data_IF_581634157960
#
_entry.id   IF_581634157960
#
_cell.length_a   1.000
_cell.length_b   1.000
_cell.length_c   1.000
_cell.angle_alpha   90.00
_cell.angle_beta   90.00
_cell.angle_gamma   90.00
#
_symmetry.space_group_name_H-M   'P 1'
#
loop_
_entity.id
_entity.type
_entity.pdbx_description
1 polymer ?
#
# COMPACT_ATOMS: atom_id res chain seq x y z
N UNK A 1 -46.04 -26.85 31.04
CA UNK A 1 -45.24 -26.47 30.47
C UNK A 1 -44.11 -25.33 30.90
N UNK A 2 -44.87 -24.51 31.89
CA UNK A 2 -45.28 -23.26 32.24
C UNK A 2 -43.72 -23.68 33.77
N UNK A 3 -44.47 -24.93 34.35
CA UNK A 3 -43.88 -25.17 35.71
C UNK A 3 -42.57 -25.85 35.77
N UNK A 4 -42.38 -26.86 34.47
CA UNK A 4 -40.95 -27.10 34.12
C UNK A 4 -39.57 -26.06 33.57
N UNK A 5 -40.40 -24.81 32.96
CA UNK A 5 -39.31 -23.76 32.52
C UNK A 5 -39.15 -22.77 33.93
N UNK A 6 -39.84 -22.56 34.94
CA UNK A 6 -39.51 -21.94 35.93
C UNK A 6 -38.43 -22.81 36.67
N UNK A 7 -38.66 -24.48 37.23
CA UNK A 7 -37.88 -25.44 37.77
C UNK A 7 -36.29 -25.35 37.27
N UNK A 8 -36.29 -24.78 35.80
CA UNK A 8 -35.02 -25.00 35.34
C UNK A 8 -34.21 -23.84 35.42
N UNK A 9 -34.91 -22.89 35.43
CA UNK A 9 -34.27 -21.61 35.63
C UNK A 9 -34.24 -21.33 37.17
N UNK A 10 -34.64 -22.18 38.03
CA UNK A 10 -33.97 -21.60 39.77
C UNK A 10 -32.93 -22.31 39.87
N UNK A 11 -32.89 -24.04 39.20
CA UNK A 11 -31.97 -24.57 39.15
C UNK A 11 -30.63 -24.20 38.88
N UNK A 12 -31.20 -23.39 37.64
CA UNK A 12 -29.57 -22.82 36.86
C UNK A 12 -29.22 -21.08 37.58
N UNK A 13 -29.78 -20.50 38.27
CA UNK A 13 -30.04 -19.32 39.04
C UNK A 13 -28.69 -20.00 40.61
N UNK A 14 -29.43 -21.33 41.26
CA UNK A 14 -28.93 -22.13 42.21
C UNK A 14 -27.48 -22.00 42.26
N UNK A 15 -27.38 -22.92 41.00
CA UNK A 15 -25.93 -23.42 40.42
C UNK A 15 -24.71 -22.14 39.81
N UNK A 16 -25.71 -21.16 38.90
CA UNK A 16 -24.54 -20.07 39.24
C UNK A 16 -24.36 -19.33 40.64
N UNK A 17 -25.12 -19.33 41.79
CA UNK A 17 -24.73 -18.44 42.66
C UNK A 17 -23.74 -19.65 43.28
N UNK A 18 -24.35 -20.78 43.59
CA UNK A 18 -23.03 -21.61 43.93
C UNK A 18 -21.59 -21.61 44.12
N UNK A 19 -21.65 -21.47 42.29
CA UNK A 19 -20.08 -21.65 41.82
C UNK A 19 -19.88 -20.36 41.62
N UNK A 20 -20.12 -19.20 41.61
CA UNK A 20 -19.64 -18.09 40.94
C UNK A 20 -18.74 -17.49 40.89
N UNK A 21 -17.65 -17.77 41.59
CA UNK A 21 -16.14 -17.59 41.36
C UNK A 21 -15.74 -18.41 40.20
N UNK A 22 -15.91 -19.58 40.14
CA UNK A 22 -15.07 -20.34 38.89
C UNK A 22 -16.06 -20.07 37.86
N UNK A 23 -17.59 -19.52 37.87
CA UNK A 23 -17.82 -18.85 36.55
C UNK A 23 -17.04 -17.88 36.18
N UNK A 24 -16.82 -16.91 37.09
CA UNK A 24 -16.67 -15.34 36.72
C UNK A 24 -14.83 -15.53 36.23
N UNK A 25 -14.06 -16.68 36.87
CA UNK A 25 -13.05 -16.68 36.49
C UNK A 25 -12.82 -17.59 34.77
N UNK A 26 -13.33 -18.37 34.97
CA UNK A 26 -13.84 -18.85 34.07
C UNK A 26 -14.09 -17.93 32.40
N UNK A 27 -15.44 -17.32 32.91
CA UNK A 27 -15.34 -16.03 31.94
C UNK A 27 -14.64 -15.12 31.52
N UNK A 28 -13.90 -14.85 32.30
CA UNK A 28 -12.42 -13.74 32.19
C UNK A 28 -11.67 -14.74 31.38
N UNK A 29 -11.19 -15.63 31.89
CA UNK A 29 -10.17 -16.72 31.23
C UNK A 29 -10.73 -16.75 29.47
N UNK A 30 -12.29 -17.30 29.04
CA UNK A 30 -12.56 -17.27 28.18
C UNK A 30 -12.11 -15.88 27.77
N UNK A 31 -12.75 -15.12 27.88
CA UNK A 31 -12.40 -13.67 27.04
C UNK A 31 -10.71 -13.15 27.04
N UNK A 32 -10.17 -13.46 27.73
CA UNK A 32 -8.56 -13.27 27.82
C UNK A 32 -8.36 -14.51 25.84
N UNK A 33 -8.75 -15.60 26.49
CA UNK A 33 -8.68 -16.07 25.14
C UNK A 33 -9.01 -15.44 24.04
N UNK A 34 -10.30 -15.68 23.21
CA UNK A 34 -10.79 -14.82 22.78
C UNK A 34 -10.22 -13.44 22.17
N UNK A 35 -10.12 -12.69 23.29
CA UNK A 35 -9.24 -11.20 23.19
C UNK A 35 -7.86 -11.53 22.69
N UNK A 36 -7.00 -12.63 22.59
CA UNK A 36 -5.75 -12.74 22.35
C UNK A 36 -6.25 -12.86 20.99
N UNK A 37 -7.56 -13.77 20.35
CA UNK A 37 -7.54 -14.44 18.87
C UNK A 37 -7.71 -13.19 18.24
N UNK A 38 -8.05 -11.72 18.65
CA UNK A 38 -8.66 -10.85 17.79
C UNK A 38 -7.37 -10.47 17.30
N UNK A 39 -6.31 -10.40 17.97
CA UNK A 39 -4.66 -9.65 16.96
C UNK A 39 -4.34 -10.21 15.66
N UNK A 40 -5.11 -11.97 15.60
CA UNK A 40 -4.90 -12.92 14.30
C UNK A 40 -5.46 -12.41 13.40
N UNK A 41 -6.64 -11.78 13.54
CA UNK A 41 -7.59 -11.02 12.48
C UNK A 41 -6.85 -10.55 11.26
N UNK A 42 -6.58 -11.22 10.14
CA UNK A 42 -6.63 -10.59 9.09
C UNK A 42 -7.66 -9.60 8.27
N UNK A 43 -7.49 -8.83 7.94
CA UNK A 43 -8.43 -8.16 7.12
C UNK A 43 -8.08 -7.99 5.86
N UNK A 44 -8.55 -8.74 5.20
CA UNK A 44 -8.64 -8.60 2.96
C UNK A 44 -9.64 -8.72 2.90
N UNK A 45 -9.68 -7.57 1.81
CA UNK A 45 -11.18 -7.51 0.92
C UNK A 45 -10.49 -8.28 0.17
N UNK A 46 -10.99 -9.19 -0.54
CA UNK A 46 -10.89 -9.91 -1.64
C UNK A 46 -12.30 -10.33 -2.41
N UNK A 47 -11.81 -9.42 -3.64
CA UNK A 47 -12.98 -9.77 -4.47
C UNK A 47 -13.40 -10.71 -5.31
N UNK A 48 -12.88 -11.62 -5.37
CA UNK A 48 -13.15 -13.15 -5.80
C UNK A 48 -13.94 -13.68 -4.76
N UNK A 49 -13.67 -13.30 -3.54
CA UNK A 49 -14.66 -14.15 -2.19
C UNK A 49 -16.25 -13.29 -2.45
N UNK A 50 -16.68 -11.89 -2.90
CA UNK A 50 -18.02 -11.56 -2.77
C UNK A 50 -18.51 -11.91 -4.44
N UNK A 51 -17.98 -11.97 -5.02
CA UNK A 51 -18.49 -12.36 -6.59
C UNK A 51 -18.06 -14.11 -7.03
N UNK A 52 -19.42 -14.36 -7.72
CA UNK A 52 -18.85 -16.30 -8.16
C UNK A 52 -17.94 -16.26 -8.89
N UNK A 53 -16.93 -16.44 -9.23
CA UNK A 53 -16.02 -17.05 -9.88
C UNK A 53 -16.40 -16.71 -11.55
N UNK A 54 -17.35 -17.30 -11.95
CA UNK A 54 -17.80 -17.49 -13.48
C UNK A 54 -19.26 -16.37 -13.47
N UNK A 55 -18.60 -15.95 -12.65
CA UNK A 55 -19.97 -13.96 -12.74
C UNK A 55 -18.96 -13.42 -14.11
N UNK A 56 -19.86 -12.51 -15.16
CA UNK A 56 -19.51 -11.86 -15.86
C UNK A 56 -18.96 -10.72 -15.24
N UNK A 57 -18.90 -9.61 -14.09
CA UNK A 57 -18.43 -9.22 -13.44
C UNK A 57 -16.60 -9.50 -13.39
N UNK A 58 -16.74 -11.20 -12.54
CA UNK A 58 -15.37 -11.48 -12.58
C UNK A 58 -14.66 -11.78 -14.23
N UNK A 59 -15.33 -12.15 -15.08
CA UNK A 59 -14.51 -12.42 -16.24
C UNK A 59 -14.04 -10.79 -16.80
N UNK A 60 -15.02 -9.98 -16.60
CA UNK A 60 -14.08 -8.67 -17.48
C UNK A 60 -13.16 -7.95 -16.56
N UNK A 61 -13.05 -8.32 -15.12
CA UNK A 61 -12.13 -8.08 -14.14
C UNK A 61 -11.09 -8.65 -14.70
N UNK A 62 -11.22 -9.63 -15.48
CA UNK A 62 -9.66 -10.61 -15.55
C UNK A 62 -9.46 -10.16 -16.65
N UNK A 63 -10.48 -9.99 -17.98
CA UNK A 63 -9.89 -9.80 -19.42
C UNK A 63 -9.55 -8.29 -18.88
N UNK A 64 -10.05 -7.33 -18.37
CA UNK A 64 -9.04 -6.26 -18.15
C UNK A 64 -7.91 -6.17 -17.82
N UNK A 65 -7.77 -6.61 -16.65
CA UNK A 65 -6.56 -7.08 -16.16
C UNK A 65 -5.08 -7.86 -17.18
N UNK A 66 -5.98 -8.89 -18.07
CA UNK A 66 -5.11 -9.45 -18.73
C UNK A 66 -4.43 -8.82 -20.13
N UNK A 67 -5.30 -7.81 -20.34
CA UNK A 67 -5.58 -6.59 -21.65
C UNK A 67 -4.70 -5.27 -21.47
N UNK A 68 -5.25 -4.77 -20.55
CA UNK A 68 -5.20 -3.66 -20.02
C UNK A 68 -3.96 -3.37 -19.13
N UNK A 69 -3.63 -3.38 -18.06
CA UNK A 69 -3.39 -3.65 -16.73
C UNK A 69 -4.03 -4.29 -15.07
N UNK A 70 -2.88 -4.51 -14.60
CA UNK A 70 -3.56 -4.57 -12.97
C UNK A 70 -4.42 -3.11 -12.82
N UNK A 71 -5.43 -3.64 -11.86
CA UNK A 71 -6.62 -2.71 -11.60
C UNK A 71 -6.70 -1.71 -10.55
N UNK A 72 -5.77 -2.31 -9.44
CA UNK A 72 -5.33 -1.77 -7.84
C UNK A 72 -4.31 -0.94 -8.20
N UNK A 73 -4.69 0.72 -8.05
CA UNK A 73 -3.19 1.70 -7.77
C UNK A 73 -3.09 1.45 -6.59
N UNK A 74 -1.89 1.76 -6.54
CA UNK A 74 -1.27 2.02 -4.63
C UNK A 74 -0.39 3.53 -5.16
N UNK A 75 -1.01 4.34 -4.54
CA UNK A 75 0.01 5.44 -4.62
C UNK A 75 1.17 5.59 -3.18
N UNK A 76 2.51 5.84 -3.45
CA UNK A 76 3.73 6.34 -3.12
C UNK A 76 3.86 7.93 -3.21
N UNK A 77 4.05 8.37 -2.49
CA UNK A 77 4.28 10.01 -2.00
C UNK A 77 5.94 9.88 -1.32
N UNK A 78 6.34 10.57 -2.44
CA UNK A 78 7.56 10.72 -1.69
C UNK A 78 7.73 12.53 -1.39
N UNK A 79 8.04 13.04 -0.06
CA UNK A 79 8.17 13.83 -0.09
C UNK A 79 9.68 14.68 0.18
N UNK A 80 9.87 15.67 -0.50
CA UNK A 80 11.18 16.45 -0.60
C UNK A 80 10.73 17.41 0.48
N UNK A 81 11.51 18.07 1.62
CA UNK A 81 11.39 19.18 2.48
C UNK A 81 12.21 20.15 1.28
N UNK A 82 11.33 21.54 1.57
CA UNK A 82 12.02 22.49 1.13
C UNK A 82 13.60 23.08 1.35
N UNK A 83 13.89 22.63 2.79
CA UNK A 83 15.07 22.22 3.06
C UNK A 83 16.32 21.14 2.46
N UNK A 84 15.73 20.20 1.49
CA UNK A 84 16.59 19.44 1.12
C UNK A 84 17.28 19.96 -0.16
N UNK A 85 18.87 19.71 0.14
CA UNK A 85 19.94 20.05 -0.76
C UNK A 85 19.99 19.22 -2.02
N UNK A 86 18.91 18.39 -2.10
CA UNK A 86 18.45 18.10 -3.61
C UNK A 86 18.24 18.25 -4.65
N UNK A 87 18.74 18.50 -5.54
CA UNK A 87 18.98 18.99 -7.19
C UNK A 87 17.43 18.28 -7.58
N UNK A 88 16.62 19.32 -8.44
CA UNK A 88 15.72 18.31 -8.97
C UNK A 88 16.46 17.40 -9.98
N UNK A 89 17.81 17.44 -10.61
CA UNK A 89 18.18 15.81 -11.47
C UNK A 89 17.85 14.78 -10.43
N UNK A 90 18.62 15.35 -9.54
CA UNK A 90 18.59 14.13 -8.16
C UNK A 90 17.43 13.73 -7.65
N UNK A 91 16.37 14.41 -7.56
CA UNK A 91 14.98 13.87 -7.23
C UNK A 91 14.11 13.06 -7.73
N UNK A 92 14.67 13.16 -9.28
CA UNK A 92 14.57 12.15 -10.27
C UNK A 92 15.55 11.06 -10.29
N UNK A 93 16.35 10.95 -10.14
CA UNK A 93 17.20 9.77 -9.88
C UNK A 93 16.91 8.91 -8.71
N UNK A 94 16.50 9.79 -7.65
CA UNK A 94 16.07 9.25 -6.81
C UNK A 94 14.52 8.39 -6.98
N UNK A 95 13.62 9.06 -7.83
CA UNK A 95 12.10 8.39 -8.42
C UNK A 95 12.40 7.02 -8.89
N UNK A 96 13.57 7.54 -9.53
CA UNK A 96 13.79 5.88 -10.42
C UNK A 96 14.25 4.78 -9.75
N UNK A 97 15.35 5.25 -8.99
CA UNK A 97 15.52 4.30 -8.12
C UNK A 97 14.51 3.48 -7.36
N UNK A 98 13.68 4.32 -6.71
CA UNK A 98 12.58 3.75 -6.06
C UNK A 98 11.63 3.15 -7.02
N UNK A 99 11.49 3.64 -8.22
CA UNK A 99 10.29 2.01 -9.62
C UNK A 99 11.26 1.55 -9.49
N UNK A 100 12.38 1.30 -9.97
CA UNK A 100 13.37 0.02 -10.49
C UNK A 100 12.96 -1.28 -9.40
N UNK A 101 13.24 -0.62 -7.80
CA UNK A 101 13.25 -1.61 -7.17
C UNK A 101 11.24 -1.94 -6.85
N UNK A 102 10.16 -1.21 -6.81
CA UNK A 102 9.18 -1.43 -7.19
C UNK A 102 8.81 -2.51 -8.10
N UNK A 103 9.52 -2.19 -9.63
CA UNK A 103 9.15 -3.44 -10.57
C UNK A 103 9.79 -4.55 -10.40
N UNK A 104 10.62 -4.39 -9.68
CA UNK A 104 11.64 -5.76 -9.21
C UNK A 104 10.74 -6.85 -8.13
N UNK A 105 9.95 -5.88 -7.60
CA UNK A 105 8.34 -6.55 -6.58
C UNK A 105 8.01 -7.84 -7.51
N UNK A 106 7.64 -8.94 -7.08
CA UNK A 106 6.44 -9.76 -7.94
C UNK A 106 4.91 -9.47 -7.46
N UNK A 107 4.98 -8.51 -6.88
CA UNK A 107 3.54 -8.09 -6.28
C UNK A 107 3.38 -7.00 -6.91
N UNK A 108 4.09 -5.96 -7.69
CA UNK A 108 3.65 -4.84 -8.54
C UNK A 108 4.00 -5.48 -9.46
N UNK A 109 3.07 -4.94 -10.78
CA UNK A 109 2.68 -5.61 -12.29
C UNK A 109 3.71 -4.00 -13.00
N UNK A 110 3.14 -2.54 -12.32
CA UNK A 110 3.83 -1.90 -13.35
C UNK A 110 4.03 -0.64 -12.30
N UNK A 111 4.31 0.61 -12.94
CA UNK A 111 4.96 1.70 -11.91
C UNK A 111 4.70 3.13 -12.88
N UNK A 112 3.83 3.79 -12.79
CA UNK A 112 3.97 5.22 -13.37
C UNK A 112 4.17 6.41 -12.03
N UNK A 113 5.27 7.13 -12.43
CA UNK A 113 5.84 8.54 -11.77
C UNK A 113 5.96 9.45 -13.24
N UNK A 114 6.25 10.64 -11.92
CA UNK A 114 6.84 11.73 -12.73
C UNK A 114 7.80 11.43 -13.84
N UNK A 115 8.47 10.28 -13.65
CA UNK A 115 10.01 9.82 -14.71
C UNK A 115 9.43 9.38 -16.16
N UNK A 116 8.75 8.70 -15.79
CA UNK A 116 7.39 8.13 -17.58
C UNK A 116 7.01 9.20 -18.40
N UNK A 117 7.16 10.33 -18.02
CA UNK A 117 6.90 11.80 -19.13
C UNK A 117 8.26 12.31 -19.39
N UNK A 118 9.58 12.02 -18.19
CA UNK A 118 10.75 12.92 -18.99
C UNK A 118 12.01 11.67 -19.58
N UNK A 119 12.43 12.51 -20.37
CA UNK A 119 13.43 11.56 -21.01
C UNK A 119 14.54 11.13 -20.43
N UNK A 120 14.63 9.41 -21.09
CA UNK A 120 15.66 9.18 -19.94
C UNK A 120 17.34 10.13 -19.97
N UNK A 121 17.13 9.42 -18.69
CA UNK A 121 18.91 10.52 -17.95
C UNK A 121 20.12 9.54 -18.92
N UNK A 122 20.84 10.48 -19.60
CA UNK A 122 22.35 9.29 -19.49
C UNK A 122 22.81 9.01 -18.16
N UNK A 123 23.10 7.52 -18.41
CA UNK A 123 23.93 6.64 -16.93
C UNK A 123 25.65 7.05 -16.97
N UNK A 124 25.85 6.96 -17.82
CA UNK A 124 27.12 7.47 -17.67
C UNK A 124 28.01 8.44 -17.79
N UNK A 125 29.42 8.23 -16.89
CA UNK A 125 30.01 9.42 -16.62
C UNK A 125 30.97 9.85 -17.70
N UNK A 126 31.02 11.05 -18.21
CA UNK A 126 31.72 11.55 -18.55
C UNK A 126 31.54 12.86 -18.90
N UNK A 127 32.34 14.00 -19.61
CA UNK A 127 32.21 15.18 -19.94
C UNK A 127 31.15 15.75 -20.75
N UNK A 128 31.18 15.17 -21.35
CA UNK A 128 29.65 14.73 -22.37
C UNK A 128 28.69 14.46 -21.74
N UNK A 129 28.12 14.29 -20.64
CA UNK A 129 27.18 13.46 -19.88
C UNK A 129 26.81 15.20 -18.84
N UNK A 130 28.01 15.59 -18.79
CA UNK A 130 27.67 16.44 -17.95
C UNK A 130 26.93 18.21 -18.19
N UNK A 131 27.69 18.33 -19.86
CA UNK A 131 26.97 19.18 -20.39
C UNK A 131 25.02 18.65 -21.14
N UNK A 132 25.08 17.25 -21.33
CA UNK A 132 23.69 16.82 -21.22
C UNK A 132 22.91 17.16 -20.41
N UNK A 133 23.80 16.79 -19.11
CA UNK A 133 22.93 16.45 -17.70
C UNK A 133 22.30 17.91 -17.14
N UNK A 134 23.14 18.54 -17.41
CA UNK A 134 22.85 20.78 -17.62
C UNK A 134 21.72 20.91 -18.53
N UNK A 135 21.50 20.59 -19.44
CA UNK A 135 20.63 20.57 -20.64
C UNK A 135 19.46 20.28 -20.26
N UNK A 136 18.96 19.03 -19.27
CA UNK A 136 18.15 18.25 -18.90
C UNK A 136 17.53 18.60 -17.83
N UNK A 137 18.61 19.26 -16.82
CA UNK A 137 18.24 20.16 -16.05
C UNK A 137 17.55 21.27 -16.16
N UNK A 138 17.62 21.88 -17.17
CA UNK A 138 16.85 22.98 -17.47
C UNK A 138 15.85 22.68 -18.40
N UNK A 139 15.61 21.44 -18.74
CA UNK A 139 14.53 21.14 -19.76
C UNK A 139 13.49 20.32 -18.49
N UNK A 140 14.06 19.98 -17.77
CA UNK A 140 13.18 19.59 -16.36
C UNK A 140 12.33 20.49 -15.75
N UNK A 141 13.49 21.76 -15.58
CA UNK A 141 12.38 22.88 -15.11
C UNK A 141 11.31 23.71 -15.56
N UNK A 142 11.04 23.07 -17.14
CA UNK A 142 10.14 23.76 -18.03
C UNK A 142 9.18 22.53 -17.92
N UNK A 143 9.69 21.36 -17.83
CA UNK A 143 8.43 20.11 -17.74
C UNK A 143 7.86 20.46 -16.49
N UNK A 144 8.38 20.99 -15.66
CA UNK A 144 8.17 21.00 -14.08
C UNK A 144 5.83 21.09 -13.99
N UNK A 145 5.65 22.48 -14.82
CA UNK A 145 4.68 22.91 -14.80
C UNK A 145 3.46 21.89 -15.57
N UNK A 146 4.15 20.85 -16.49
CA UNK A 146 3.01 19.96 -17.15
C UNK A 146 3.08 18.59 -15.85
N UNK A 147 4.34 18.52 -15.18
CA UNK A 147 4.19 17.20 -14.24
C UNK A 147 3.53 17.87 -12.92
N UNK A 148 2.95 19.03 -12.55
CA UNK A 148 2.23 19.63 -11.86
C UNK A 148 0.38 18.92 -12.14
N UNK A 149 0.47 19.76 -13.45
CA UNK A 149 -0.62 19.85 -14.52
C UNK A 149 -1.13 18.28 -14.39
N UNK A 150 -0.67 17.57 -14.86
CA UNK A 150 -0.78 16.13 -14.42
C UNK A 150 -0.96 15.68 -13.19
N UNK A 151 -0.81 16.30 -11.98
CA UNK A 151 -0.61 15.56 -10.82
C UNK A 151 0.51 14.98 -9.98
N UNK A 152 1.48 14.25 -11.27
CA UNK A 152 2.51 13.96 -10.55
C UNK A 152 3.45 14.42 -9.34
N UNK A 153 3.40 15.54 -9.58
CA UNK A 153 3.93 16.70 -8.66
C UNK A 153 3.05 17.42 -8.52
N UNK A 154 3.45 17.61 -7.23
CA UNK A 154 2.83 19.08 -6.40
C UNK A 154 3.27 19.84 -5.58
N UNK A 155 3.55 21.10 -5.13
CA UNK A 155 4.56 21.98 -4.86
C UNK A 155 3.26 22.05 -3.27
N UNK A 156 3.71 22.03 -2.11
CA UNK A 156 3.02 22.13 -1.01
C UNK A 156 4.01 23.30 0.10
N UNK A 157 3.39 23.91 0.94
CA UNK A 157 3.86 25.05 1.59
C UNK A 157 5.60 24.75 2.15
N UNK A 158 5.76 23.57 2.52
CA UNK A 158 7.27 23.21 2.88
C UNK A 158 7.62 22.21 2.25
N UNK A 159 7.38 21.68 1.03
CA UNK A 159 7.87 20.46 0.63
C UNK A 159 7.15 20.27 -0.93
N UNK A 160 7.70 19.54 -1.60
CA UNK A 160 7.50 19.30 -2.95
C UNK A 160 6.88 17.55 -2.94
N UNK A 161 5.89 17.40 -3.28
CA UNK A 161 5.17 16.02 -3.16
C UNK A 161 5.48 15.41 -4.61
N UNK A 162 6.19 14.34 -4.84
CA UNK A 162 6.36 13.42 -5.49
C UNK A 162 5.60 12.40 -5.96
N UNK A 163 4.34 12.15 -6.55
CA UNK A 163 3.77 10.85 -6.78
C UNK A 163 4.16 9.53 -7.68
N UNK A 164 4.39 8.68 -7.30
CA UNK A 164 4.56 7.25 -7.72
C UNK A 164 3.02 6.61 -7.72
N UNK A 165 2.75 5.84 -8.59
CA UNK A 165 1.04 5.01 -8.99
C UNK A 165 1.97 3.55 -8.82
N UNK A 166 1.70 2.81 -8.27
CA UNK A 166 2.22 1.27 -8.61
C UNK A 166 1.47 0.62 -8.67
N UNK A 167 0.80 -0.42 -9.31
CA UNK A 167 -0.75 -1.18 -9.82
C UNK A 167 -0.13 -2.76 -9.65
N UNK A 168 -1.34 -3.40 -9.14
CA UNK A 168 -1.09 -4.45 -8.56
C UNK A 168 -3.00 -5.10 -8.78
N UNK A 169 -2.51 -6.41 -8.79
CA UNK A 169 -3.52 -7.60 -9.09
C UNK A 169 -4.47 -7.48 -8.48
N UNK A 170 -5.99 -6.82 -8.79
CA UNK A 170 -7.00 -6.82 -8.11
C UNK A 170 -7.52 -8.53 -7.52
N UNK A 171 -7.32 -9.24 -8.52
CA UNK A 171 -7.51 -11.11 -8.25
C UNK A 171 -6.43 -11.55 -7.57
N UNK A 172 -5.14 -11.21 -7.22
CA UNK A 172 -4.21 -12.10 -6.30
C UNK A 172 -4.72 -11.40 -4.74
N UNK A 173 -4.60 -12.36 -3.87
CA UNK A 173 -4.50 -12.78 -2.36
C UNK A 173 -3.53 -11.82 -2.14
N UNK A 174 -3.42 -10.13 -1.96
CA UNK A 174 -2.34 -9.28 -1.54
C UNK A 174 -2.62 -9.34 0.13
N UNK A 175 -2.33 -9.86 0.83
CA UNK A 175 -2.22 -8.86 2.60
C UNK A 175 -1.31 -7.64 1.82
N UNK A 176 -2.49 -6.71 2.19
CA UNK A 176 -1.61 -4.99 2.10
C UNK A 176 -1.15 -4.58 3.26
N UNK A 177 -1.13 -5.29 4.23
CA UNK A 177 -0.27 -5.44 5.82
C UNK A 177 1.30 -5.18 5.08
N UNK A 178 1.62 -6.57 4.99
CA UNK A 178 2.64 -7.45 4.29
C UNK A 178 3.03 -6.76 3.26
N UNK A 179 2.24 -6.40 2.42
CA UNK A 179 2.79 -5.22 1.09
C UNK A 179 3.54 -4.35 1.35
N UNK A 180 2.64 -3.35 2.32
CA UNK A 180 3.14 -2.03 2.67
C UNK A 180 4.43 -1.57 3.49
N UNK A 181 4.78 -3.00 4.37
CA UNK A 181 5.82 -3.36 4.70
C UNK A 181 7.37 -3.47 3.66
N UNK A 182 6.84 -4.43 3.09
CA UNK A 182 7.69 -4.98 2.00
C UNK A 182 8.13 -3.79 0.91
N UNK A 183 7.12 -2.70 1.03
CA UNK A 183 7.39 -1.41 0.15
C UNK A 183 8.59 -0.91 0.79
N UNK A 184 7.82 -0.40 1.99
CA UNK A 184 8.84 0.26 3.23
C UNK A 184 10.22 -0.48 2.99
N UNK A 185 10.48 -1.45 3.46
CA UNK A 185 11.73 -1.80 3.39
C UNK A 185 12.44 -2.11 1.96
N UNK A 186 11.81 -2.00 0.54
CA UNK A 186 13.01 -1.70 -0.53
C UNK A 186 13.09 -0.39 -0.58
N UNK A 187 12.15 0.75 0.02
CA UNK A 187 12.61 2.21 -0.47
C UNK A 187 13.50 2.78 0.65
N UNK A 188 13.38 2.51 1.93
CA UNK A 188 13.58 3.00 3.61
C UNK A 188 15.43 2.81 2.83
N UNK A 189 16.21 1.98 2.51
CA UNK A 189 17.64 1.89 2.13
C UNK A 189 18.01 2.81 1.41
N UNK A 190 16.98 3.00 -0.13
CA UNK A 190 17.20 4.61 -0.90
C UNK A 190 16.92 5.76 -0.58
N UNK A 191 16.34 6.16 0.41
CA UNK A 191 16.09 6.73 0.98
C UNK A 191 17.38 7.56 2.12
N UNK A 192 17.77 7.15 2.36
CA UNK A 192 18.78 6.99 3.49
C UNK A 192 20.30 7.03 2.31
N UNK A 193 20.40 6.95 1.73
CA UNK A 193 21.41 6.74 0.77
C UNK A 193 21.84 8.15 -0.13
N UNK A 194 20.55 9.22 0.04
CA UNK A 194 20.62 10.63 -0.53
C UNK A 194 20.26 11.16 0.44
#
# INVERSE_FOLDING_TARGET
AVTVAVASSLAFAALVIRHNKIIVIASFFLMAITGLGVGGIRTSVRIDTLFSTNSPIMTAYRTLEETVAPLVPIEIIVRFSRDSDLRPIQRVDLIRAIETRLIASDAVSGVVSATTFLPDLPQSNGTRTTALKAIMARKLEQSMLGLTDIKYVREDNDAQLWRITARISALRDVDYGFFLDSVRTCVEPILTEY
#
